data_IF_247216371841
#
_entry.id   IF_247216371841
#
_cell.length_a   1.000
_cell.length_b   1.000
_cell.length_c   1.000
_cell.angle_alpha   90.00
_cell.angle_beta   90.00
_cell.angle_gamma   90.00
#
_symmetry.space_group_name_H-M   'P 1'
#
loop_
_entity.id
_entity.type
_entity.pdbx_description
1 polymer ?
#
# COMPACT_ATOMS: atom_id res chain seq x y z
N UNK A 1 2.65 2.51 24.93
CA UNK A 1 0.77 3.59 24.92
C UNK A 1 0.73 3.63 23.68
N UNK A 2 -0.50 2.78 23.72
CA UNK A 2 -1.00 2.47 22.37
C UNK A 2 -1.37 3.53 21.63
N UNK A 3 -1.89 3.21 20.31
CA UNK A 3 -2.44 4.35 19.22
C UNK A 3 -3.79 4.64 19.38
N UNK A 4 -4.65 5.23 19.19
CA UNK A 4 -6.00 5.92 18.99
C UNK A 4 -6.02 6.05 17.59
N UNK A 5 -5.47 6.74 17.05
CA UNK A 5 -5.62 6.70 15.59
C UNK A 5 -4.28 6.49 14.64
N UNK A 6 -4.03 5.73 13.03
CA UNK A 6 -2.93 5.19 12.66
C UNK A 6 -3.51 5.71 11.36
N UNK A 7 -2.89 6.08 10.26
CA UNK A 7 -3.59 6.50 9.06
C UNK A 7 -2.45 5.48 8.34
N UNK A 8 -2.10 4.58 6.89
CA UNK A 8 -1.40 4.29 6.17
C UNK A 8 -1.68 5.10 4.61
N UNK A 9 -0.58 5.17 4.10
CA UNK A 9 -0.95 5.56 2.62
C UNK A 9 0.32 4.23 1.55
N UNK A 10 -0.11 3.66 1.36
CA UNK A 10 0.24 1.92 1.05
C UNK A 10 0.45 2.27 -0.78
N UNK A 11 1.46 1.59 -1.39
CA UNK A 11 1.60 1.26 -2.74
C UNK A 11 1.58 -0.18 -2.87
N UNK A 12 0.43 -0.94 -3.20
CA UNK A 12 0.53 -2.04 -2.99
C UNK A 12 0.82 -2.11 -4.70
N UNK A 13 0.98 -1.40 -5.43
CA UNK A 13 1.59 -1.52 -7.05
C UNK A 13 3.27 -1.12 -6.91
N UNK A 14 3.69 -0.52 -5.94
CA UNK A 14 4.82 0.53 -5.84
C UNK A 14 4.72 1.47 -6.91
N UNK A 15 5.88 1.85 -7.69
CA UNK A 15 5.56 3.06 -9.20
C UNK A 15 5.34 2.53 -10.02
N UNK A 16 4.48 1.28 -9.93
CA UNK A 16 4.09 0.60 -11.53
C UNK A 16 2.74 1.62 -11.58
N UNK A 17 2.36 2.20 -12.89
CA UNK A 17 1.54 2.61 -13.33
C UNK A 17 0.86 2.21 -15.02
N UNK A 18 0.29 2.09 -15.58
CA UNK A 18 -0.31 1.86 -17.54
C UNK A 18 -0.32 3.20 -17.96
N UNK A 19 0.06 3.93 -17.16
CA UNK A 19 0.11 5.99 -18.15
C UNK A 19 1.33 6.15 -17.97
N UNK A 20 1.63 7.13 -18.82
CA UNK A 20 2.66 8.19 -18.67
C UNK A 20 2.38 9.86 -18.98
N UNK A 21 1.88 9.68 -17.47
CA UNK A 21 1.04 11.18 -17.64
C UNK A 21 2.30 12.55 -17.84
N UNK A 22 2.71 13.13 -18.26
CA UNK A 22 3.68 14.18 -18.27
C UNK A 22 4.13 14.99 -17.66
N UNK A 23 3.04 15.18 -16.45
CA UNK A 23 3.76 15.78 -15.15
C UNK A 23 3.46 14.55 -14.05
N UNK A 24 3.95 13.68 -13.96
CA UNK A 24 3.95 12.48 -13.16
C UNK A 24 5.29 12.26 -12.64
N UNK A 25 5.75 13.10 -11.37
CA UNK A 25 6.85 12.76 -10.99
C UNK A 25 7.17 11.83 -10.39
N UNK A 26 6.19 10.73 -10.04
CA UNK A 26 6.31 9.33 -9.87
C UNK A 26 7.19 8.45 -10.81
N UNK A 27 6.75 8.72 -11.97
CA UNK A 27 7.55 7.93 -12.84
C UNK A 27 8.80 8.53 -13.85
N UNK A 28 9.36 10.06 -13.35
CA UNK A 28 10.73 10.38 -13.79
C UNK A 28 11.60 10.10 -12.37
N UNK A 29 11.09 9.97 -11.06
CA UNK A 29 11.55 9.24 -9.97
C UNK A 29 12.09 7.91 -10.06
N UNK A 30 10.79 6.99 -10.46
CA UNK A 30 10.90 5.49 -10.48
C UNK A 30 11.75 4.66 -11.52
N UNK A 31 11.93 6.04 -12.67
CA UNK A 31 13.11 5.86 -13.94
C UNK A 31 14.73 5.93 -13.46
N UNK A 32 14.81 6.39 -12.44
CA UNK A 32 15.95 6.67 -11.80
C UNK A 32 17.05 6.18 -10.75
N UNK A 33 16.12 4.90 -10.01
CA UNK A 33 15.95 4.35 -9.35
C UNK A 33 17.20 3.03 -9.62
N UNK A 34 17.92 3.11 -8.63
CA UNK A 34 19.49 1.69 -8.89
C UNK A 34 18.21 0.10 -8.95
N UNK A 35 17.71 -0.17 -7.84
CA UNK A 35 16.63 -0.82 -7.69
C UNK A 35 15.12 -0.59 -8.28
N UNK A 36 15.03 -1.19 -9.74
CA UNK A 36 13.54 -1.00 -10.26
C UNK A 36 12.39 -1.17 -9.18
N UNK A 37 11.47 -1.01 -9.62
CA UNK A 37 9.86 -0.99 -8.77
C UNK A 37 9.98 -2.46 -7.73
N UNK A 38 10.60 -2.01 -7.06
CA UNK A 38 9.49 -3.56 -5.90
C UNK A 38 8.46 -4.03 -6.47
N UNK A 39 8.52 -5.52 -6.13
CA UNK A 39 7.18 -6.43 -6.75
C UNK A 39 6.23 -6.08 -6.01
N UNK A 40 5.08 -6.65 -6.13
CA UNK A 40 3.52 -6.29 -5.85
C UNK A 40 3.77 -6.29 -4.36
N UNK A 41 3.06 -5.61 -3.76
CA UNK A 41 2.69 -6.52 -2.31
C UNK A 41 2.02 -7.42 -2.46
N UNK A 42 2.62 -8.74 -1.87
CA UNK A 42 2.10 -9.72 -1.45
C UNK A 42 0.91 -9.99 -0.52
N UNK A 43 0.23 -11.16 -0.29
CA UNK A 43 -0.93 -11.48 1.15
C UNK A 43 0.06 -11.56 1.94
N UNK A 44 1.23 -11.91 2.12
CA UNK A 44 1.84 -11.83 3.63
C UNK A 44 2.13 -10.52 4.02
N UNK A 45 2.95 -9.71 2.87
CA UNK A 45 2.68 -8.61 3.70
C UNK A 45 1.82 -7.62 4.16
N UNK A 46 0.95 -7.80 3.26
CA UNK A 46 -0.40 -7.33 3.28
C UNK A 46 -0.96 -7.75 5.25
N UNK A 47 -1.39 -8.67 5.30
CA UNK A 47 -1.41 -9.88 6.38
C UNK A 47 -0.39 -8.87 7.64
N UNK A 48 0.82 -9.31 7.06
CA UNK A 48 2.20 -8.80 8.19
C UNK A 48 1.74 -6.83 8.59
N UNK A 49 1.29 -6.14 7.51
CA UNK A 49 0.86 -5.05 7.63
C UNK A 49 -0.55 -5.06 8.49
N UNK A 50 -1.39 -5.33 8.60
CA UNK A 50 -2.41 -5.44 9.14
C UNK A 50 -2.46 -5.51 10.86
N UNK A 51 -1.66 -6.87 11.04
CA UNK A 51 -1.40 -7.65 12.25
C UNK A 51 -0.45 -6.33 12.82
N UNK A 52 0.43 -5.87 12.63
CA UNK A 52 0.85 -4.45 13.20
C UNK A 52 0.19 -3.19 13.68
N UNK A 53 -0.49 -3.20 12.52
CA UNK A 53 -1.30 -2.02 12.60
C UNK A 53 -1.95 -2.36 14.04
N UNK A 54 -3.13 -3.54 14.12
CA UNK A 54 -3.81 -3.83 15.41
C UNK A 54 -2.86 -3.44 16.56
N UNK A 55 -1.44 -4.81 16.51
CA UNK A 55 -0.96 -4.31 17.99
C UNK A 55 -0.19 -3.46 18.26
N UNK A 56 0.03 -1.98 16.96
CA UNK A 56 0.26 -1.15 17.71
C UNK A 56 -1.00 -0.30 18.45
N UNK A 57 -1.81 -0.53 17.76
CA UNK A 57 -3.17 0.29 17.97
C UNK A 57 -4.28 0.05 19.60
N UNK A 58 -4.88 0.87 20.28
CA UNK A 58 -5.93 0.71 20.90
C UNK A 58 -7.33 -0.68 20.63
N UNK A 59 -7.69 -0.91 21.42
CA UNK A 59 -8.85 -1.66 20.67
C UNK A 59 -10.07 -0.99 20.18
N UNK A 60 -10.18 0.47 20.32
CA UNK A 60 -10.81 1.54 19.78
C UNK A 60 -10.40 2.66 18.79
N UNK A 61 -9.55 2.21 18.70
CA UNK A 61 -8.51 2.72 17.50
C UNK A 61 -9.17 3.23 16.06
N UNK A 62 -8.68 4.02 15.50
CA UNK A 62 -9.08 4.30 13.97
C UNK A 62 -8.03 4.09 13.38
N UNK A 63 -7.79 3.03 12.25
CA UNK A 63 -6.85 2.83 11.30
C UNK A 63 -7.64 2.80 10.65
N UNK A 64 -6.64 4.10 9.17
CA UNK A 64 -7.24 4.22 8.01
C UNK A 64 -5.99 3.38 7.04
N UNK A 65 -6.14 2.83 5.74
CA UNK A 65 -5.90 2.20 5.20
C UNK A 65 -5.87 3.03 3.37
N UNK A 66 -5.39 4.11 2.78
CA UNK A 66 -5.48 4.44 1.58
C UNK A 66 -4.47 4.22 0.85
N UNK A 67 -5.13 3.70 -0.53
CA UNK A 67 -4.02 3.06 -1.31
C UNK A 67 -3.58 3.88 -2.26
N UNK A 68 -2.42 4.15 -3.03
CA UNK A 68 -1.78 5.09 -3.98
C UNK A 68 -0.38 4.53 -4.58
N UNK A 69 0.15 4.81 -5.01
CA UNK A 69 1.10 4.72 -5.79
C UNK A 69 1.36 4.15 -7.25
N UNK A 70 1.83 4.92 -8.23
CA UNK A 70 1.78 4.07 -9.70
C UNK A 70 0.11 4.55 -9.80
N UNK A 71 -0.28 3.28 -10.53
CA UNK A 71 -1.68 2.98 -10.17
C UNK A 71 -2.08 1.78 -9.46
N UNK A 72 -2.41 2.26 -8.09
CA UNK A 72 -2.83 0.94 -7.07
C UNK A 72 -3.66 0.04 -7.65
N UNK A 73 -4.80 -0.16 -8.52
CA UNK A 73 -5.36 -1.03 -9.08
C UNK A 73 -4.55 -1.91 -9.82
N UNK A 74 -3.52 -1.66 -10.19
CA UNK A 74 -2.41 -3.04 -10.66
C UNK A 74 -2.08 -4.19 -10.35
N UNK A 75 -2.53 -4.23 -8.76
CA UNK A 75 -2.25 -5.11 -7.67
C UNK A 75 -3.49 -6.53 -8.18
N UNK A 76 -4.87 -6.21 -8.88
CA UNK A 76 -4.97 -6.95 -9.11
C UNK A 76 -6.64 -6.46 -7.97
N UNK A 77 -8.15 -7.11 -8.24
CA UNK A 77 -9.08 -6.76 -7.18
C UNK A 77 -8.59 -7.95 -6.80
N UNK A 78 -8.66 -9.27 -6.92
CA UNK A 78 -7.94 -10.46 -5.60
C UNK A 78 -7.43 -9.68 -4.27
N UNK A 79 -6.52 -8.99 -4.78
CA UNK A 79 -5.46 -8.24 -3.39
C UNK A 79 -7.18 -7.48 -2.62
N UNK A 80 -7.62 -6.67 -3.24
CA UNK A 80 -8.35 -6.13 -2.33
C UNK A 80 -9.74 -7.37 -1.23
N UNK A 81 -9.75 -8.11 -2.25
CA UNK A 81 -10.98 -8.86 -1.70
C UNK A 81 -10.54 -9.32 -0.76
N UNK A 82 -9.18 -9.87 -0.76
CA UNK A 82 -8.66 -10.79 0.60
C UNK A 82 -8.66 -9.64 2.05
N UNK A 83 -8.15 -8.59 1.37
CA UNK A 83 -7.68 -7.17 2.48
C UNK A 83 -9.06 -7.51 3.16
N UNK A 84 -9.77 -6.78 2.31
CA UNK A 84 -11.48 -7.08 3.10
C UNK A 84 -12.02 -8.37 3.91
N UNK A 85 -11.35 -9.51 3.23
CA UNK A 85 -11.83 -10.66 4.13
C UNK A 85 -10.62 -10.70 5.37
N UNK A 86 -9.97 -9.95 5.60
CA UNK A 86 -8.89 -10.37 6.48
C UNK A 86 -8.71 -9.66 7.80
N UNK A 87 -8.97 -7.84 7.15
CA UNK A 87 -9.29 -6.89 8.26
C UNK A 87 -10.55 -6.85 9.32
#
# INVERSE_FOLDING_TARGET
MKLEYLSFLIKPASSRCNLHCPYCFYEDVSSRREKVCGEMMDEALMELLIDRAIQETSDTAHITLAFQGGEPMLVGLEFYEKLTAYA
#
